data_IF_952692627874
#
_entry.id   IF_952692627874
#
_cell.length_a   1.000
_cell.length_b   1.000
_cell.length_c   1.000
_cell.angle_alpha   90.00
_cell.angle_beta   90.00
_cell.angle_gamma   90.00
#
_symmetry.space_group_name_H-M   'P 1'
#
loop_
_entity.id
_entity.type
_entity.pdbx_description
1 polymer ?
#
# COMPACT_ATOMS: atom_id res chain seq x y z
N UNK A 1 15.61 -2.92 -5.74
CA UNK A 1 14.63 -3.10 -7.00
C UNK A 1 15.33 -3.06 -7.99
N UNK A 2 14.46 -4.14 -8.86
CA UNK A 2 15.73 -3.95 -10.80
C UNK A 2 15.27 -3.04 -11.27
N UNK A 3 15.90 -1.95 -11.66
CA UNK A 3 15.98 -0.96 -12.66
C UNK A 3 16.08 -1.51 -14.25
N UNK A 4 15.76 -2.58 -14.68
CA UNK A 4 15.61 -3.24 -15.70
C UNK A 4 13.84 -3.52 -16.29
N UNK A 5 13.65 -4.03 -15.02
CA UNK A 5 12.32 -4.14 -15.39
C UNK A 5 11.47 -3.15 -14.52
N UNK A 6 11.76 -1.84 -13.74
CA UNK A 6 10.67 -1.13 -13.12
C UNK A 6 11.14 0.09 -13.50
N UNK A 7 10.12 1.31 -14.25
CA UNK A 7 10.84 2.62 -14.19
C UNK A 7 10.89 3.51 -12.96
N UNK A 8 11.95 4.04 -12.17
CA UNK A 8 12.35 4.78 -11.21
C UNK A 8 11.38 3.61 -9.51
N UNK A 9 12.17 2.69 -9.70
CA UNK A 9 11.95 1.44 -8.92
C UNK A 9 11.52 1.98 -7.75
N UNK A 10 12.65 3.56 -7.11
CA UNK A 10 12.24 3.56 -5.56
C UNK A 10 11.17 4.71 -5.64
N UNK A 11 10.58 5.16 -6.32
CA UNK A 11 9.70 6.14 -6.33
C UNK A 11 8.76 5.65 -6.33
N UNK A 12 7.32 5.96 -4.98
CA UNK A 12 6.22 5.58 -5.07
C UNK A 12 4.98 6.68 -6.29
N UNK A 13 4.88 5.49 -7.17
CA UNK A 13 4.02 5.85 -8.13
C UNK A 13 2.81 5.01 -8.37
N UNK A 14 2.05 5.11 -7.70
CA UNK A 14 0.51 4.41 -8.00
C UNK A 14 0.57 4.41 -9.26
N UNK A 15 0.31 5.36 -9.87
CA UNK A 15 -0.56 5.70 -11.18
C UNK A 15 -0.07 4.34 -12.03
N UNK A 16 1.44 3.48 -11.81
CA UNK A 16 2.26 2.76 -12.45
C UNK A 16 1.44 1.28 -13.00
N UNK A 17 0.60 1.37 -12.12
CA UNK A 17 -1.00 -0.12 -12.46
C UNK A 17 -2.16 0.30 -12.87
N UNK A 18 -2.17 1.62 -13.16
CA UNK A 18 -3.25 2.29 -14.17
C UNK A 18 -3.08 1.90 -15.45
N UNK A 19 -4.67 1.41 -15.94
CA UNK A 19 -4.77 1.50 -17.46
C UNK A 19 -4.11 0.16 -18.07
N UNK A 20 -3.53 -0.51 -17.41
CA UNK A 20 -2.89 -1.99 -17.82
C UNK A 20 -3.19 -3.16 -16.71
N UNK A 21 -4.36 -3.43 -16.23
CA UNK A 21 -4.74 -4.05 -14.66
C UNK A 21 -4.52 -5.81 -15.35
N UNK A 22 -4.94 -5.89 -16.39
CA UNK A 22 -3.86 -7.67 -16.86
C UNK A 22 -2.62 -7.82 -16.29
N UNK A 23 -1.42 -6.73 -16.66
CA UNK A 23 -0.52 -6.69 -16.64
C UNK A 23 -0.07 -6.88 -14.82
N UNK A 24 -0.95 -6.34 -14.15
CA UNK A 24 -0.59 -6.05 -12.99
C UNK A 24 -1.13 -7.04 -12.10
N UNK A 25 -2.22 -8.13 -12.45
CA UNK A 25 -2.43 -9.07 -11.45
C UNK A 25 -2.10 -9.68 -10.38
N UNK A 26 -3.15 -10.32 -9.44
CA UNK A 26 -1.90 -10.88 -8.49
C UNK A 26 -1.86 -12.50 -8.54
N UNK A 27 -2.09 -13.42 -9.69
CA UNK A 27 -2.10 -14.30 -10.09
C UNK A 27 -0.45 -14.70 -10.37
N UNK A 28 0.51 -14.02 -10.29
CA UNK A 28 1.84 -14.75 -9.94
C UNK A 28 2.37 -15.69 -11.56
N UNK A 29 2.00 -14.66 -12.40
CA UNK A 29 2.28 -14.81 -13.74
C UNK A 29 3.20 -14.12 -14.13
N UNK A 30 3.29 -13.11 -13.71
CA UNK A 30 4.09 -12.00 -13.79
C UNK A 30 5.39 -11.84 -13.09
N UNK A 31 6.59 -12.13 -13.42
CA UNK A 31 7.77 -12.61 -12.89
C UNK A 31 8.41 -10.90 -12.41
N UNK A 32 8.12 -10.13 -12.84
CA UNK A 32 8.51 -9.16 -12.61
C UNK A 32 7.48 -8.47 -11.24
N UNK A 33 6.07 -8.70 -10.77
CA UNK A 33 5.27 -8.32 -10.03
C UNK A 33 4.92 -9.88 -9.43
N UNK A 34 5.79 -10.26 -8.26
CA UNK A 34 4.92 -11.42 -7.64
C UNK A 34 5.01 -11.15 -6.01
N UNK A 35 3.97 -10.38 -5.37
CA UNK A 35 4.14 -9.84 -4.22
C UNK A 35 3.39 -10.76 -3.10
N UNK A 36 2.80 -12.00 -3.83
CA UNK A 36 2.21 -12.67 -2.87
C UNK A 36 2.41 -14.25 -3.42
N UNK A 37 3.71 -14.22 -3.76
CA UNK A 37 3.95 -15.28 -4.56
C UNK A 37 3.23 -16.07 -5.69
N UNK A 38 3.72 -17.21 -6.11
CA UNK A 38 2.90 -17.61 -7.42
C UNK A 38 2.92 -19.23 -7.18
N UNK A 39 1.93 -19.77 -8.42
CA UNK A 39 1.54 -21.32 -8.37
C UNK A 39 1.14 -21.91 -6.82
N UNK A 40 1.39 -23.02 -6.80
CA UNK A 40 0.99 -23.77 -5.56
C UNK A 40 1.14 -23.28 -4.17
N UNK A 41 1.96 -22.11 -3.98
CA UNK A 41 1.80 -22.09 -2.71
C UNK A 41 1.91 -20.62 -2.55
N UNK A 42 1.06 -19.79 -3.54
CA UNK A 42 0.51 -18.22 -3.60
C UNK A 42 -0.43 -17.89 -2.07
N UNK A 43 -0.11 -16.65 -1.45
CA UNK A 43 -0.75 -16.60 -0.34
C UNK A 43 -2.21 -16.45 -0.31
N UNK A 44 -2.27 -17.85 0.65
CA UNK A 44 -3.76 -18.13 0.56
C UNK A 44 -4.86 -17.51 1.18
N UNK A 45 -4.14 -16.02 1.86
CA UNK A 45 -4.84 -14.87 2.42
C UNK A 45 -4.80 -13.72 1.08
N UNK A 46 -4.82 -13.60 0.05
CA UNK A 46 -4.81 -13.27 -1.08
C UNK A 46 -6.56 -12.79 -1.17
N UNK A 47 -7.36 -13.52 -1.15
CA UNK A 47 -8.50 -13.19 -1.78
C UNK A 47 -9.14 -11.95 -0.24
N UNK A 48 -8.95 -12.39 0.88
CA UNK A 48 -9.34 -11.81 1.67
C UNK A 48 -8.37 -10.46 1.68
N UNK A 49 -7.66 -10.48 1.78
CA UNK A 49 -6.66 -9.26 1.52
C UNK A 49 -7.08 -8.32 0.68
N UNK A 50 -7.14 -8.72 -0.18
CA UNK A 50 -8.24 -7.39 -1.41
C UNK A 50 -9.31 -7.07 -1.48
N UNK A 51 -10.50 -8.02 -0.89
CA UNK A 51 -11.46 -7.64 -0.22
C UNK A 51 -11.19 -6.20 0.96
N UNK A 52 -10.85 -6.89 2.03
CA UNK A 52 -10.36 -5.64 3.23
C UNK A 52 -9.76 -4.60 2.90
N UNK A 53 -8.66 -5.12 2.81
CA UNK A 53 -7.39 -3.38 2.01
C UNK A 53 -8.27 -2.32 0.92
N UNK A 54 -9.07 -2.35 0.10
CA UNK A 54 -10.14 -1.36 -0.60
C UNK A 54 -11.20 -0.59 0.26
N UNK A 55 -11.80 -1.55 1.36
CA UNK A 55 -12.75 -1.09 2.35
C UNK A 55 -11.74 -0.02 3.88
N UNK A 56 -10.85 -0.50 4.19
CA UNK A 56 -9.84 0.10 5.12
C UNK A 56 -9.14 1.29 4.11
N UNK A 57 -8.53 0.99 3.20
CA UNK A 57 -8.16 2.44 2.60
C UNK A 57 -9.27 3.54 2.41
N UNK A 58 -10.35 3.09 1.78
CA UNK A 58 -11.61 3.88 1.10
C UNK A 58 -11.98 4.65 2.55
N UNK A 59 -12.12 3.48 3.63
CA UNK A 59 -12.89 3.98 5.49
C UNK A 59 -11.88 5.48 5.49
N UNK A 60 -10.51 5.12 5.54
CA UNK A 60 -9.14 5.84 6.15
C UNK A 60 -9.03 7.55 5.24
N UNK A 61 -9.13 7.09 4.20
CA UNK A 61 -9.24 8.28 3.46
C UNK A 61 -10.13 9.05 3.24
N UNK A 62 -11.95 8.46 3.15
CA UNK A 62 -12.62 9.18 3.77
C UNK A 62 -12.88 10.09 4.93
N UNK A 63 -12.70 9.49 6.08
CA UNK A 63 -12.63 9.27 7.21
C UNK A 63 -11.74 10.88 7.93
N UNK A 64 -10.47 10.52 7.08
CA UNK A 64 -9.31 11.81 8.12
C UNK A 64 -8.27 11.94 7.06
N UNK A 65 -8.70 13.22 7.22
CA UNK A 65 -6.89 14.20 6.86
C UNK A 65 -5.79 13.64 7.96
N UNK A 66 -4.82 13.36 6.96
CA UNK A 66 -3.39 12.74 7.54
C UNK A 66 -2.02 13.80 7.93
N UNK A 67 -1.35 14.12 8.69
CA UNK A 67 -0.36 14.66 9.42
C UNK A 67 0.21 14.29 9.50
N UNK A 68 1.78 14.54 9.29
CA UNK A 68 3.02 14.50 10.32
C UNK A 68 3.61 15.45 11.71
N UNK A 69 3.85 14.70 12.68
CA UNK A 69 4.56 15.66 14.06
C UNK A 69 4.89 16.87 13.52
N UNK A 70 5.10 18.21 13.77
CA UNK A 70 5.88 19.50 13.47
C UNK A 70 7.64 18.78 13.60
N UNK A 71 7.97 18.57 12.23
CA UNK A 71 9.86 18.34 12.09
C UNK A 71 9.81 17.39 12.00
N UNK A 72 8.98 16.26 11.91
CA UNK A 72 9.24 14.85 11.27
C UNK A 72 8.99 14.41 9.98
N UNK A 73 10.24 13.58 9.46
CA UNK A 73 9.70 13.34 8.39
C UNK A 73 9.63 11.57 7.75
N UNK A 74 9.13 11.38 6.78
CA UNK A 74 8.65 9.85 7.03
C UNK A 74 9.96 9.14 6.39
N UNK A 75 10.62 8.38 7.58
CA UNK A 75 11.54 7.24 7.25
C UNK A 75 10.99 5.79 6.25
N UNK A 76 11.97 6.08 5.42
CA UNK A 76 11.48 4.74 4.11
C UNK A 76 12.48 3.67 4.40
N UNK A 77 13.20 3.54 5.47
CA UNK A 77 14.17 2.66 5.58
C UNK A 77 13.55 1.13 6.01
N UNK A 78 13.94 0.57 5.61
CA UNK A 78 13.05 -0.62 5.87
C UNK A 78 13.81 -1.59 6.65
N UNK A 79 13.73 -2.55 7.81
CA UNK A 79 13.88 -3.80 8.96
C UNK A 79 13.44 -4.71 8.06
N UNK A 80 14.34 -5.97 8.35
CA UNK A 80 14.19 -6.96 7.28
C UNK A 80 13.49 -7.94 9.04
N UNK A 81 12.35 -8.91 8.50
CA UNK A 81 12.01 -9.27 9.81
C UNK A 81 10.88 -10.63 8.84
N UNK A 82 10.27 -11.21 9.52
CA UNK A 82 9.05 -12.06 9.20
C UNK A 82 8.36 -11.22 8.07
N UNK A 83 8.20 -9.95 8.10
CA UNK A 83 7.80 -9.26 7.14
C UNK A 83 8.46 -7.87 7.17
N UNK A 84 8.75 -7.47 5.53
CA UNK A 84 9.42 -5.63 5.97
C UNK A 84 8.51 -4.88 6.81
N UNK A 85 9.04 -4.07 7.49
CA UNK A 85 8.57 -3.06 8.32
C UNK A 85 9.65 -2.17 8.44
N UNK A 86 8.87 -0.54 8.83
CA UNK A 86 9.81 -0.04 8.85
C UNK A 86 10.61 0.43 9.74
N UNK A 87 12.06 0.61 10.07
CA UNK A 87 12.94 0.77 10.48
C UNK A 87 12.52 1.62 12.03
N UNK A 88 11.68 2.97 11.49
CA UNK A 88 11.38 3.48 12.72
C UNK A 88 9.70 3.70 12.57
N UNK A 89 9.15 3.79 13.89
CA UNK A 89 7.85 3.61 13.42
C UNK A 89 7.43 5.12 12.63
N UNK A 90 6.41 4.93 12.12
CA UNK A 90 5.42 6.58 11.29
C UNK A 90 4.35 6.69 12.42
N UNK A 91 4.55 7.48 12.70
CA UNK A 91 3.71 8.29 13.77
C UNK A 91 2.91 9.21 12.93
N UNK A 92 1.55 9.15 12.78
CA UNK A 92 0.48 9.98 11.67
C UNK A 92 -0.71 10.45 12.55
N UNK A 93 -0.88 11.76 12.74
CA UNK A 93 -1.87 12.40 13.49
C UNK A 93 -2.82 12.74 12.46
N UNK A 94 -4.41 11.69 12.78
CA UNK A 94 -5.45 11.78 12.08
C UNK A 94 -6.24 13.02 12.44
N UNK A 95 -6.71 13.76 11.62
CA UNK A 95 -8.15 14.76 12.14
C UNK A 95 -9.12 14.24 11.03
N UNK A 96 -10.44 14.34 11.35
CA UNK A 96 -11.91 14.89 10.63
C UNK A 96 -11.41 15.45 9.42
N UNK A 97 -11.67 14.73 8.11
CA UNK A 97 -11.70 15.69 7.01
C UNK A 97 -13.01 16.07 6.88
N UNK A 98 -13.90 15.99 7.15
CA UNK A 98 -14.98 16.46 6.90
C UNK A 98 -16.01 17.03 8.20
N UNK A 99 -16.89 18.10 8.02
CA UNK A 99 -17.02 19.36 9.58
C UNK A 99 -18.16 18.63 9.89
N UNK A 100 -18.84 18.05 8.87
CA UNK A 100 -20.29 17.40 9.60
C UNK A 100 -20.31 15.76 9.94
N UNK A 101 -20.16 15.56 10.81
CA UNK A 101 -20.43 14.64 11.62
C UNK A 101 -21.27 13.32 10.78
N UNK A 102 -22.67 13.85 10.24
CA UNK A 102 -23.03 12.93 9.09
C UNK A 102 -22.83 12.75 7.66
N UNK A 103 -21.65 13.06 7.98
CA UNK A 103 -21.27 12.61 6.27
C UNK A 103 -20.29 11.42 6.34
N UNK A 104 -20.33 11.40 7.53
CA UNK A 104 -19.43 9.65 7.75
C UNK A 104 -20.22 8.68 7.85
N UNK A 105 -21.69 8.63 7.73
CA UNK A 105 -22.61 7.51 7.86
C UNK A 105 -22.80 7.20 6.15
#
# INVERSE_FOLDING_TARGET
MDHLSWDNPLEFMPERFLGNSEKWDFSGNNFNYIPFGSERRICAGLPLAERMLRYLLASLLHSFDWQLPKGEKVDIVDRFGVVLRKNNPLVAIPSPRLSGKNMYV
#
